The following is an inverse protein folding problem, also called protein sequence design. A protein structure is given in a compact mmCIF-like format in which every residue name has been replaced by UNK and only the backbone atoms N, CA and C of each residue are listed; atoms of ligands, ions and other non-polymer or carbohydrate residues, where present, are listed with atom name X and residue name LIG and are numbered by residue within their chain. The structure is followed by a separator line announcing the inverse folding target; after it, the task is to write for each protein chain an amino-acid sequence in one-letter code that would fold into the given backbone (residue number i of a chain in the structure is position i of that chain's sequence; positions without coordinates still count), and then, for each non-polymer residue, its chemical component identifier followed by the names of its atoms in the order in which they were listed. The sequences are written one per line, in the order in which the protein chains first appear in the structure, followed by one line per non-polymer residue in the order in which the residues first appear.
data_IF_202244264975
#
_entry.id   IF_202244264975
#
_cell.length_a   1.000
_cell.length_b   1.000
_cell.length_c   1.000
_cell.angle_alpha   90.00
_cell.angle_beta   90.00
_cell.angle_gamma   90.00
#
_symmetry.space_group_name_H-M   'P 1'
#
loop_
_entity.id
_entity.type
_entity.pdbx_description
1 polymer ?
#
# COMPACT_ATOMS: atom_id res chain seq x y z
N UNK A 1 -4.21 -56.20 -42.31
CA UNK A 1 -3.17 -55.48 -42.96
C UNK A 1 -2.51 -55.29 -41.62
N UNK A 2 -0.90 -55.28 -41.90
CA UNK A 2 0.16 -55.26 -41.14
C UNK A 2 0.35 -53.18 -40.48
N UNK A 3 0.39 -52.80 -39.99
CA UNK A 3 0.42 -51.27 -39.39
C UNK A 3 1.38 -50.95 -39.93
N UNK A 4 1.72 -49.51 -40.18
CA UNK A 4 2.66 -48.78 -40.45
C UNK A 4 3.39 -48.06 -39.10
N UNK A 5 4.95 -48.16 -39.33
CA UNK A 5 5.50 -47.10 -38.20
C UNK A 5 5.36 -45.78 -38.42
N UNK A 6 5.45 -45.26 -37.40
CA UNK A 6 5.27 -43.74 -37.89
C UNK A 6 6.38 -43.06 -37.54
N UNK A 7 7.77 -44.03 -37.88
CA UNK A 7 8.89 -42.82 -37.43
C UNK A 7 9.64 -42.86 -39.03
N UNK A 8 9.49 -44.13 -39.75
CA UNK A 8 9.79 -44.35 -41.21
C UNK A 8 8.69 -44.76 -42.30
N UNK A 9 7.44 -44.90 -41.64
CA UNK A 9 6.55 -45.43 -42.75
C UNK A 9 6.51 -46.32 -42.93
N UNK A 10 7.52 -47.14 -42.57
CA UNK A 10 7.40 -48.87 -43.09
C UNK A 10 6.62 -50.08 -42.70
N UNK A 11 5.91 -51.21 -42.99
CA UNK A 11 5.78 -52.19 -42.34
C UNK A 11 5.46 -52.34 -41.32
N UNK A 12 5.13 -52.55 -40.03
CA UNK A 12 5.56 -53.25 -38.28
C UNK A 12 5.26 -54.66 -38.68
N UNK A 13 6.20 -55.48 -38.64
CA UNK A 13 5.58 -57.05 -38.28
C UNK A 13 5.17 -57.37 -36.54
N UNK A 14 4.44 -58.24 -36.46
CA UNK A 14 4.08 -58.57 -34.82
C UNK A 14 5.26 -58.91 -34.23
N UNK A 15 6.48 -59.47 -34.52
CA UNK A 15 7.62 -59.47 -33.44
C UNK A 15 8.29 -58.69 -33.20
N UNK A 16 7.88 -57.53 -34.00
CA UNK A 16 9.30 -55.97 -33.54
C UNK A 16 8.06 -54.54 -33.66
N UNK A 17 7.59 -55.52 -33.51
CA UNK A 17 5.91 -54.14 -32.97
C UNK A 17 6.00 -53.69 -32.01
N UNK A 18 5.76 -52.39 -31.85
CA UNK A 18 5.81 -51.13 -30.66
C UNK A 18 4.27 -50.39 -30.80
N UNK A 19 3.47 -50.65 -29.85
CA UNK A 19 2.68 -50.05 -29.50
C UNK A 19 2.52 -49.29 -28.56
N UNK A 20 2.55 -47.91 -28.70
CA UNK A 20 2.48 -46.07 -28.11
C UNK A 20 1.85 -45.24 -28.57
N UNK A 21 1.48 -44.57 -27.92
CA UNK A 21 0.96 -43.01 -28.35
C UNK A 21 -0.27 -42.93 -29.36
N UNK A 22 -0.32 -43.99 -29.06
CA UNK A 22 -1.77 -44.68 -30.26
C UNK A 22 -1.59 -44.81 -31.47
N UNK A 23 -0.15 -45.19 -31.94
CA UNK A 23 1.09 -45.09 -32.91
C UNK A 23 1.68 -46.64 -32.91
N UNK A 24 2.12 -47.66 -33.81
CA UNK A 24 2.60 -48.41 -33.99
C UNK A 24 4.05 -47.62 -34.11
N UNK A 25 5.31 -48.80 -34.05
CA UNK A 25 6.96 -48.38 -33.83
C UNK A 25 7.48 -49.77 -34.31
N UNK A 26 8.63 -49.61 -34.71
CA UNK A 26 9.50 -50.40 -34.70
C UNK A 26 10.34 -50.29 -33.64
N UNK A 27 10.64 -51.41 -33.21
CA UNK A 27 11.61 -51.36 -31.26
C UNK A 27 12.98 -50.73 -31.98
N UNK A 28 13.81 -50.35 -33.19
CA UNK A 28 14.39 -49.87 -33.65
C UNK A 28 14.07 -48.53 -33.15
N UNK A 29 12.54 -48.01 -34.36
CA UNK A 29 12.57 -46.75 -34.82
C UNK A 29 11.59 -45.74 -33.33
N UNK A 30 11.11 -46.52 -32.09
CA UNK A 30 11.01 -46.03 -30.80
C UNK A 30 12.07 -45.18 -30.25
N UNK A 31 12.49 -43.95 -30.51
CA UNK A 31 13.72 -42.95 -29.71
C UNK A 31 13.14 -41.91 -29.85
N UNK A 32 13.99 -41.62 -28.74
CA UNK A 32 13.86 -40.21 -28.31
C UNK A 32 13.55 -39.45 -29.74
N UNK A 33 12.97 -37.87 -30.03
CA UNK A 33 13.12 -36.61 -31.02
C UNK A 33 14.46 -35.97 -30.73
N UNK A 34 14.68 -35.48 -29.31
CA UNK A 34 15.94 -35.30 -28.88
C UNK A 34 17.30 -35.53 -29.39
N UNK A 35 17.48 -36.61 -28.28
CA UNK A 35 18.86 -37.77 -28.44
C UNK A 35 18.63 -38.46 -29.13
N UNK A 36 17.45 -39.07 -30.23
CA UNK A 36 17.52 -40.50 -30.76
C UNK A 36 17.98 -41.47 -30.00
N UNK A 37 18.14 -41.31 -28.20
CA UNK A 37 18.33 -42.56 -27.83
C UNK A 37 17.05 -43.78 -27.91
N UNK A 38 17.06 -45.19 -28.25
CA UNK A 38 16.27 -45.93 -28.49
C UNK A 38 15.54 -46.35 -27.04
N UNK A 39 14.38 -45.96 -27.01
CA UNK A 39 13.44 -45.71 -25.78
C UNK A 39 12.49 -47.43 -25.55
N UNK A 40 12.16 -47.28 -24.30
CA UNK A 40 11.47 -48.89 -24.63
C UNK A 40 10.02 -48.51 -23.24
N UNK A 41 8.65 -48.95 -23.57
CA UNK A 41 7.81 -49.03 -23.10
C UNK A 41 7.75 -48.48 -21.74
N UNK A 42 9.02 -48.81 -21.01
CA UNK A 42 9.12 -48.36 -19.28
C UNK A 42 10.18 -47.09 -19.14
N UNK A 43 10.60 -46.56 -20.11
CA UNK A 43 11.36 -45.44 -20.30
C UNK A 43 10.92 -43.92 -21.07
N UNK A 44 9.95 -44.08 -21.75
CA UNK A 44 9.28 -43.54 -22.36
C UNK A 44 8.76 -42.21 -21.45
N UNK A 45 8.21 -41.21 -22.36
CA UNK A 45 7.50 -40.28 -22.20
C UNK A 45 6.83 -39.45 -22.97
N UNK A 46 5.86 -39.86 -23.48
CA UNK A 46 4.65 -39.12 -24.71
C UNK A 46 4.70 -37.77 -24.17
N UNK A 47 5.24 -37.03 -24.81
CA UNK A 47 4.53 -35.49 -25.27
C UNK A 47 4.14 -35.32 -26.98
N UNK A 48 2.81 -34.63 -27.15
CA UNK A 48 1.68 -34.43 -28.52
C UNK A 48 2.30 -35.93 -29.61
N UNK A 49 2.16 -37.00 -29.29
CA UNK A 49 1.86 -38.02 -29.52
C UNK A 49 3.25 -38.86 -30.25
N UNK A 50 4.42 -37.99 -29.83
CA UNK A 50 5.98 -38.49 -29.51
C UNK A 50 6.54 -38.76 -28.06
N UNK A 51 7.21 -39.68 -28.53
CA UNK A 51 7.95 -40.15 -27.43
C UNK A 51 9.95 -39.70 -27.49
N UNK A 52 9.46 -39.08 -25.79
CA UNK A 52 10.53 -38.39 -25.63
C UNK A 52 11.45 -39.42 -23.97
N UNK A 53 12.78 -39.12 -23.34
CA UNK A 53 13.54 -39.51 -22.42
C UNK A 53 12.95 -38.55 -21.70
N UNK A 54 13.16 -39.12 -20.32
CA UNK A 54 13.01 -38.42 -18.99
C UNK A 54 13.94 -37.03 -18.77
N UNK A 55 15.19 -37.16 -19.85
CA UNK A 55 15.50 -35.85 -19.47
C UNK A 55 15.33 -34.77 -20.76
N UNK A 56 14.62 -34.96 -21.70
CA UNK A 56 13.67 -34.07 -22.57
C UNK A 56 12.16 -34.02 -22.94
N UNK A 57 11.85 -34.67 -21.97
CA UNK A 57 10.52 -34.39 -21.76
C UNK A 57 10.36 -32.77 -21.54
N UNK A 58 9.58 -32.32 -22.02
CA UNK A 58 9.41 -30.81 -21.46
C UNK A 58 8.26 -30.83 -20.94
N UNK A 59 8.52 -30.81 -19.58
CA UNK A 59 8.26 -30.60 -17.99
C UNK A 59 6.91 -29.26 -18.44
N UNK A 60 5.42 -29.32 -18.70
CA UNK A 60 4.73 -28.00 -18.54
C UNK A 60 4.95 -27.50 -17.04
N UNK A 61 5.79 -26.46 -16.96
CA UNK A 61 5.68 -25.75 -15.90
C UNK A 61 4.00 -25.07 -15.94
N UNK A 62 3.24 -25.29 -15.43
CA UNK A 62 2.38 -24.41 -15.29
C UNK A 62 2.08 -23.18 -14.36
N UNK A 63 3.10 -22.31 -14.60
CA UNK A 63 3.26 -21.05 -13.93
C UNK A 63 1.99 -20.56 -13.73
N UNK A 64 1.17 -20.90 -12.48
CA UNK A 64 0.03 -19.76 -11.86
C UNK A 64 0.41 -18.30 -12.17
N UNK A 65 -0.55 -17.81 -13.00
CA UNK A 65 -0.56 -16.82 -13.63
C UNK A 65 -0.29 -15.14 -12.87
N UNK A 66 0.78 -14.95 -12.13
CA UNK A 66 0.91 -14.39 -11.02
C UNK A 66 0.54 -12.81 -11.40
N UNK A 67 0.09 -12.29 -12.60
CA UNK A 67 0.13 -10.91 -12.97
C UNK A 67 -1.35 -11.01 -13.51
N UNK A 68 -2.27 -11.72 -12.53
CA UNK A 68 -3.59 -11.64 -13.13
C UNK A 68 -3.75 -9.96 -12.51
N UNK A 69 -5.12 -9.17 -13.12
CA UNK A 69 -5.44 -7.89 -13.10
C UNK A 69 -5.70 -7.73 -11.42
N UNK A 70 -6.04 -8.51 -10.74
CA UNK A 70 -6.50 -8.52 -9.51
C UNK A 70 -5.35 -8.44 -8.88
N UNK A 71 -4.24 -9.21 -8.91
CA UNK A 71 -2.91 -9.50 -8.12
C UNK A 71 -2.23 -8.14 -7.80
N UNK A 72 -2.74 -7.62 -9.44
CA UNK A 72 -1.79 -6.41 -9.66
C UNK A 72 -2.20 -5.42 -8.94
N UNK A 73 -3.53 -4.93 -8.21
CA UNK A 73 -4.25 -4.23 -7.90
C UNK A 73 -4.10 -4.53 -6.34
N UNK A 74 -3.95 -5.70 -6.17
CA UNK A 74 -3.90 -5.89 -4.53
C UNK A 74 -1.89 -5.56 -4.09
N UNK A 75 -1.03 -5.79 -5.16
CA UNK A 75 0.40 -5.57 -5.51
C UNK A 75 0.41 -3.92 -4.72
N UNK A 76 -0.57 -3.20 -5.65
CA UNK A 76 -0.33 -1.59 -5.73
C UNK A 76 -0.95 -0.93 -4.26
N UNK A 77 -2.12 -1.96 -3.85
CA UNK A 77 -2.37 -1.61 -2.46
C UNK A 77 -1.76 -1.80 -1.29
N UNK A 78 -1.59 -2.95 -1.30
CA UNK A 78 0.02 -3.38 -0.33
C UNK A 78 0.80 -2.18 -0.18
N UNK A 79 1.35 -2.18 -1.44
CA UNK A 79 2.31 -0.72 -1.61
C UNK A 79 1.96 0.49 -0.75
N UNK A 80 1.18 0.92 -1.39
CA UNK A 80 0.54 2.18 -0.79
C UNK A 80 0.20 2.27 0.90
N UNK A 81 -0.15 1.02 1.48
CA UNK A 81 -0.70 0.84 2.69
C UNK A 81 0.68 0.33 3.66
N UNK A 82 1.80 0.09 2.82
CA UNK A 82 3.26 -0.06 3.81
C UNK A 82 3.93 1.11 4.63
N UNK A 83 3.60 1.00 5.73
CA UNK A 83 4.44 2.06 6.37
C UNK A 83 5.80 2.85 6.33
N UNK A 84 6.69 1.70 5.71
CA UNK A 84 8.39 1.44 4.70
C UNK A 84 7.80 2.44 3.97
N UNK A 85 6.84 2.61 2.16
CA UNK A 85 7.23 3.55 1.95
C UNK A 85 6.67 5.19 2.59
N UNK A 86 5.49 5.15 3.64
CA UNK A 86 5.34 6.15 4.16
C UNK A 86 6.25 6.83 5.04
N UNK A 87 7.49 6.07 5.48
CA UNK A 87 8.99 6.39 6.43
C UNK A 87 9.53 7.68 5.40
N UNK A 88 9.81 6.76 4.26
CA UNK A 88 10.74 6.84 2.72
C UNK A 88 9.83 8.31 1.85
N UNK A 89 9.31 8.50 1.70
CA UNK A 89 8.20 9.52 1.41
C UNK A 89 8.83 10.67 2.65
N UNK A 90 8.41 10.68 3.72
CA UNK A 90 8.21 11.22 4.41
C UNK A 90 10.19 11.88 5.12
N UNK A 91 10.93 10.52 4.40
CA UNK A 91 12.27 10.99 4.47
C UNK A 91 12.65 11.83 3.77
N UNK A 92 12.57 11.63 2.68
CA UNK A 92 13.25 12.33 1.04
C UNK A 92 11.91 13.62 1.19
N UNK A 93 11.27 13.81 1.72
CA UNK A 93 10.30 15.23 1.84
C UNK A 93 11.20 16.07 2.87
N UNK A 94 11.69 15.34 3.83
CA UNK A 94 12.60 15.91 5.14
C UNK A 94 13.64 16.95 5.05
N UNK A 95 13.34 17.72 4.48
CA UNK A 95 14.86 18.86 3.85
C UNK A 95 14.21 19.28 2.76
N UNK A 96 13.29 19.41 2.20
CA UNK A 96 12.85 19.80 1.27
C UNK A 96 11.79 21.06 1.50
N UNK A 97 12.20 22.22 2.24
CA UNK A 97 11.16 23.17 2.80
C UNK A 97 10.30 23.49 2.67
N UNK A 98 9.36 23.86 3.32
CA UNK A 98 7.31 23.66 3.22
C UNK A 98 7.39 24.75 2.27
N UNK A 99 7.39 24.52 1.47
CA UNK A 99 6.82 25.27 -0.15
C UNK A 99 5.97 25.41 0.19
N UNK A 100 4.90 26.03 0.39
CA UNK A 100 3.58 25.89 0.54
C UNK A 100 3.16 25.66 -0.71
N UNK A 101 1.90 24.37 -0.32
CA UNK A 101 1.39 23.55 -1.04
C UNK A 101 0.79 24.23 -2.01
N UNK A 102 1.04 24.67 -3.15
CA UNK A 102 0.51 25.41 -4.33
C UNK A 102 -0.91 25.07 -4.84
N UNK A 103 -0.79 23.46 -4.79
CA UNK A 103 -1.49 22.43 -5.17
C UNK A 103 -2.54 21.85 -4.56
N UNK A 104 -3.23 22.21 -2.85
CA UNK A 104 -3.98 21.52 -2.45
C UNK A 104 -5.75 21.84 -3.35
N UNK A 105 -6.26 20.87 -3.44
CA UNK A 105 -7.63 20.96 -4.26
C UNK A 105 -8.05 22.13 -4.05
N UNK A 106 -8.29 22.54 -2.36
CA UNK A 106 -8.77 23.29 -2.26
C UNK A 106 -8.81 25.06 -2.71
N UNK A 107 -7.15 24.94 -2.75
CA UNK A 107 -6.62 25.84 -3.62
C UNK A 107 -6.91 26.48 -4.54
N UNK A 108 -7.14 24.96 -5.08
CA UNK A 108 -7.31 25.64 -7.08
C UNK A 108 -9.16 25.68 -6.77
N UNK A 109 -9.77 25.04 -6.49
CA UNK A 109 -11.03 25.46 -6.39
C UNK A 109 -11.13 27.02 -5.74
N UNK A 110 -10.79 27.69 -4.94
CA UNK A 110 -11.07 28.87 -4.55
C UNK A 110 -10.56 30.17 -5.36
N UNK A 111 -9.19 29.95 -6.13
CA UNK A 111 -8.68 30.76 -7.09
C UNK A 111 -9.21 30.67 -8.36
N UNK A 112 -10.23 29.55 -9.00
CA UNK A 112 -11.00 28.93 -9.93
C UNK A 112 -12.31 29.98 -9.64
N UNK A 113 -12.55 30.14 -8.75
CA UNK A 113 -14.12 30.62 -8.48
C UNK A 113 -13.53 31.85 -8.26
N UNK A 114 -12.72 32.27 -7.77
CA UNK A 114 -11.93 33.81 -7.95
C UNK A 114 -11.67 34.51 -9.30
N UNK A 115 -11.27 34.17 -9.78
CA UNK A 115 -11.05 34.07 -11.36
C UNK A 115 -12.32 34.38 -12.09
N UNK A 116 -13.22 33.54 -11.69
CA UNK A 116 -14.50 33.64 -12.13
C UNK A 116 -14.90 34.97 -11.56
N UNK A 117 -15.21 34.93 -10.78
CA UNK A 117 -15.81 36.22 -9.86
C UNK A 117 -15.26 37.45 -10.26
N UNK A 118 -13.89 37.81 -10.72
CA UNK A 118 -13.38 38.71 -11.03
C UNK A 118 -13.71 38.87 -12.39
N UNK A 119 -13.76 37.88 -13.35
CA UNK A 119 -13.69 37.99 -15.20
C UNK A 119 -15.37 38.64 -15.32
N UNK A 120 -16.26 38.14 -14.59
CA UNK A 120 -17.40 38.25 -14.73
C UNK A 120 -17.95 40.02 -14.22
N UNK A 121 -17.16 40.19 -12.69
CA UNK A 121 -17.75 41.94 -12.49
C UNK A 121 -16.86 42.42 -13.33
N UNK A 122 -15.27 42.12 -13.95
CA UNK A 122 -15.19 43.03 -15.18
C UNK A 122 -15.92 43.37 -16.53
N UNK A 123 -16.25 42.29 -17.22
CA UNK A 123 -17.42 42.28 -18.03
C UNK A 123 -18.66 42.81 -17.70
N UNK A 124 -19.30 42.61 -16.15
CA UNK A 124 -20.44 43.23 -15.70
C UNK A 124 -20.26 44.94 -15.87
N UNK A 125 -19.47 45.47 -15.10
CA UNK A 125 -18.82 46.68 -15.13
C UNK A 125 -18.15 47.59 -16.52
N UNK A 126 -17.44 46.42 -17.16
CA UNK A 126 -17.91 46.94 -18.84
C UNK A 126 -19.11 47.38 -19.28
N UNK A 127 -20.17 46.38 -19.16
CA UNK A 127 -20.99 46.38 -19.77
C UNK A 127 -21.87 47.87 -19.60
N UNK A 128 -21.89 47.82 -17.67
CA UNK A 128 -22.47 48.91 -17.31
C UNK A 128 -22.31 50.25 -17.50
N UNK A 129 -21.08 50.05 -18.03
CA UNK A 129 -20.00 51.64 -18.59
C UNK A 129 -20.30 51.50 -19.47
N UNK A 130 -20.93 50.94 -20.89
CA UNK A 130 -20.80 50.74 -21.95
C UNK A 130 -22.82 50.94 -22.31
N UNK A 131 -23.35 51.33 -21.40
CA UNK A 131 -25.11 51.19 -21.10
C UNK A 131 -25.60 52.44 -20.34
N UNK A 132 -24.13 53.10 -19.96
CA UNK A 132 -24.66 54.31 -18.76
C UNK A 132 -23.58 55.24 -19.51
N UNK A 133 -23.83 56.39 -20.36
CA UNK A 133 -23.03 57.24 -20.65
C UNK A 133 -23.11 58.24 -19.69
N UNK A 134 -22.00 59.07 -18.95
CA UNK A 134 -20.86 60.31 -18.55
C UNK A 134 -19.63 59.87 -18.15
N UNK A 135 -18.96 61.25 -18.58
CA UNK A 135 -17.57 61.28 -18.38
C UNK A 135 -17.18 61.71 -17.22
N UNK A 136 -15.57 61.53 -17.25
CA UNK A 136 -14.80 61.18 -15.44
C UNK A 136 -14.90 62.32 -14.84
N UNK A 137 -14.42 61.94 -13.17
CA UNK A 137 -13.92 63.12 -12.47
C UNK A 137 -12.58 62.46 -11.99
N UNK A 138 -11.93 63.09 -11.39
CA UNK A 138 -10.79 63.14 -10.61
C UNK A 138 -10.68 64.25 -9.03
N UNK A 139 -10.51 64.05 -8.09
CA UNK A 139 -9.51 64.99 -7.18
C UNK A 139 -8.73 64.04 -6.41
N UNK A 140 -7.76 64.34 -6.68
CA UNK A 140 -6.59 65.87 -5.84
C UNK A 140 -5.69 64.78 -4.36
N UNK A 141 -4.52 64.40 -4.12
CA UNK A 141 -3.35 65.01 -3.22
C UNK A 141 -3.09 65.73 -2.79
N UNK A 142 -2.70 66.27 -1.42
CA UNK A 142 -1.73 66.43 -1.00
C UNK A 142 -1.03 66.13 0.35
N UNK A 143 0.09 65.54 0.52
CA UNK A 143 1.62 65.87 1.12
C UNK A 143 1.55 66.41 2.52
N UNK A 144 3.46 66.08 2.88
CA UNK A 144 3.89 65.16 3.77
C UNK A 144 4.34 65.95 5.02
N UNK A 145 5.08 65.01 6.07
CA UNK A 145 6.05 65.50 6.98
C UNK A 145 6.56 64.10 7.76
N UNK A 146 8.00 64.40 8.53
CA UNK A 146 8.79 63.31 8.77
C UNK A 146 9.21 63.75 10.25
N UNK A 147 9.45 62.51 11.14
CA UNK A 147 9.95 62.16 12.11
C UNK A 147 10.19 62.96 13.80
N UNK A 148 11.33 62.70 14.86
CA UNK A 148 11.37 61.23 15.37
C UNK A 148 11.13 60.93 16.64
N UNK A 149 11.08 59.78 17.43
CA UNK A 149 11.90 59.81 19.07
C UNK A 149 11.85 58.32 19.19
N UNK A 150 12.64 57.72 19.92
CA UNK A 150 13.12 56.82 20.30
C UNK A 150 12.37 56.10 21.66
N UNK A 151 11.71 55.27 21.89
CA UNK A 151 11.58 54.91 23.33
C UNK A 151 11.65 53.07 23.38
N UNK A 152 12.28 52.39 24.19
CA UNK A 152 12.25 51.52 24.06
C UNK A 152 10.90 50.62 24.56
N UNK A 153 10.57 49.76 23.49
CA UNK A 153 9.29 48.74 24.58
C UNK A 153 9.14 47.14 23.84
N UNK A 154 9.89 46.74 24.94
CA UNK A 154 9.81 45.35 24.91
C UNK A 154 8.86 44.32 24.42
N UNK A 155 8.64 44.08 22.98
CA UNK A 155 7.85 43.05 22.02
C UNK A 155 8.34 41.60 22.72
N UNK A 156 7.46 41.63 24.04
CA UNK A 156 7.29 40.36 24.91
C UNK A 156 6.34 39.81 23.28
N UNK A 157 7.01 38.76 22.58
CA UNK A 157 6.66 37.85 21.54
C UNK A 157 5.80 36.81 22.31
N UNK A 158 4.32 37.00 22.63
CA UNK A 158 3.41 36.04 22.50
C UNK A 158 4.27 34.73 21.72
N UNK A 159 4.63 33.49 22.19
CA UNK A 159 5.11 32.43 20.80
C UNK A 159 3.60 32.10 20.54
N UNK A 160 3.08 32.17 19.05
CA UNK A 160 2.16 31.46 18.65
C UNK A 160 2.05 30.21 19.46
N UNK A 161 0.72 29.86 19.25
CA UNK A 161 0.60 28.36 20.53
C UNK A 161 1.30 27.58 19.05
N UNK A 162 2.14 26.30 20.08
CA UNK A 162 3.17 25.72 19.14
C UNK A 162 1.77 24.80 18.50
N UNK A 163 2.02 24.44 16.90
CA UNK A 163 0.48 23.16 16.62
C UNK A 163 0.83 22.11 17.91
N UNK A 164 -0.07 22.04 18.85
CA UNK A 164 -0.45 20.70 19.34
C UNK A 164 -0.69 19.80 18.77
N UNK A 165 0.80 18.97 18.85
CA UNK A 165 0.50 17.91 18.62
C UNK A 165 -0.67 17.17 19.54
N UNK A 166 -1.77 16.81 18.93
CA UNK A 166 -2.77 16.80 19.72
C UNK A 166 -2.53 15.46 20.43
N UNK A 167 -2.00 15.80 21.67
CA UNK A 167 -2.02 14.52 22.76
C UNK A 167 -3.05 14.26 22.37
N UNK A 168 -3.75 13.14 21.88
CA UNK A 168 -4.61 12.26 22.24
C UNK A 168 -5.07 12.86 23.08
N UNK A 169 -6.48 13.28 23.51
CA UNK A 169 -6.85 14.10 24.08
C UNK A 169 -7.61 12.74 25.44
N UNK A 170 -6.45 12.35 26.47
CA UNK A 170 -6.55 11.08 27.22
C UNK A 170 -7.47 10.48 27.47
N UNK A 171 -8.00 9.40 27.02
CA UNK A 171 -9.75 9.45 27.17
C UNK A 171 -9.72 9.28 28.09
N UNK A 172 -11.49 9.58 27.97
CA UNK A 172 -12.19 9.61 29.39
C UNK A 172 -11.57 8.89 31.08
N UNK A 173 -11.57 9.54 31.94
CA UNK A 173 -11.04 8.64 32.70
C UNK A 173 -12.17 7.34 32.72
N UNK A 174 -11.59 6.46 32.60
CA UNK A 174 -12.87 5.13 32.57
C UNK A 174 -12.63 4.41 34.04
N UNK A 175 -12.98 5.29 34.79
CA UNK A 175 -12.86 5.00 36.41
C UNK A 175 -13.42 3.89 36.53
N UNK A 176 -12.53 3.09 37.01
CA UNK A 176 -12.72 1.83 37.88
C UNK A 176 -12.87 0.54 37.53
N UNK A 177 -12.51 -0.27 35.87
CA UNK A 177 -12.54 -1.27 35.33
C UNK A 177 -10.86 -2.12 35.32
N UNK A 178 -10.49 -2.77 36.72
CA UNK A 178 -9.53 -3.31 36.76
C UNK A 178 -9.02 -4.96 36.01
N UNK A 179 -8.37 -5.14 35.40
CA UNK A 179 -8.24 -6.29 34.58
C UNK A 179 -6.82 -6.84 35.56
N UNK A 180 -6.89 -8.63 35.31
CA UNK A 180 -6.10 -9.42 35.59
C UNK A 180 -5.35 -10.15 34.60
N UNK A 181 -4.24 -10.18 34.24
CA UNK A 181 -3.35 -10.44 33.64
C UNK A 181 -3.13 -12.25 33.71
N UNK A 182 -3.98 -13.15 32.66
CA UNK A 182 -3.76 -15.00 32.49
C UNK A 182 -2.65 -15.59 32.44
N UNK A 183 -1.98 -14.92 31.57
CA UNK A 183 -0.87 -15.26 30.99
C UNK A 183 0.65 -13.94 31.17
N UNK A 184 1.87 -14.47 31.05
CA UNK A 184 3.02 -13.46 30.26
C UNK A 184 2.31 -12.95 29.02
N UNK A 185 3.07 -11.91 28.73
CA UNK A 185 3.10 -11.05 27.74
C UNK A 185 4.27 -9.95 27.51
N UNK A 186 5.39 -10.34 26.64
CA UNK A 186 6.11 -9.70 25.84
C UNK A 186 5.90 -8.61 25.34
N UNK A 187 6.10 -7.51 25.09
CA UNK A 187 5.99 -6.34 24.51
C UNK A 187 6.60 -6.66 22.94
N UNK A 188 5.99 -6.55 21.73
CA UNK A 188 6.45 -6.93 20.76
C UNK A 188 7.44 -5.34 20.13
N UNK A 189 6.43 -4.62 20.23
CA UNK A 189 7.07 -3.18 19.48
C UNK A 189 6.57 -1.87 20.97
N UNK A 190 7.67 -0.94 20.58
CA UNK A 190 7.32 0.49 21.44
C UNK A 190 6.07 0.79 21.82
N UNK A 191 5.11 0.91 21.30
CA UNK A 191 3.90 0.97 21.81
C UNK A 191 2.90 0.04 22.79
N UNK A 192 3.96 -0.84 22.77
CA UNK A 192 2.84 -2.22 23.50
C UNK A 192 3.56 -2.32 24.73
N UNK A 193 2.96 -3.17 25.59
CA UNK A 193 3.56 -3.23 27.08
C UNK A 193 3.43 -4.78 27.79
N UNK A 194 4.49 -4.55 28.30
CA UNK A 194 4.88 -6.17 28.58
C UNK A 194 4.51 -6.33 30.37
N UNK A 195 4.13 -7.89 30.51
CA UNK A 195 2.94 -8.03 32.02
C UNK A 195 3.43 -9.22 32.11
N UNK A 196 2.98 -9.64 33.32
CA UNK A 196 2.96 -11.17 33.61
C UNK A 196 1.68 -11.98 34.34
N UNK A 197 1.55 -12.87 34.24
CA UNK A 197 0.71 -13.75 34.97
C UNK A 197 0.27 -13.25 36.21
N UNK A 198 -1.00 -12.75 36.53
CA UNK A 198 -1.31 -12.11 37.41
C UNK A 198 -1.28 -10.67 37.72
N UNK A 199 -0.71 -9.80 36.64
CA UNK A 199 -0.45 -8.56 37.00
C UNK A 199 -1.60 -7.73 36.92
N UNK A 200 -1.71 -6.67 37.71
CA UNK A 200 -3.19 -5.76 37.27
C UNK A 200 -3.21 -4.68 36.59
N UNK A 201 -4.22 -4.53 35.55
CA UNK A 201 -4.18 -3.64 34.47
C UNK A 201 -4.76 -2.40 34.98
N UNK A 202 -4.86 -0.88 34.76
CA UNK A 202 -5.52 -0.58 35.17
C UNK A 202 -5.89 1.06 33.98
N UNK A 203 -6.50 2.06 34.28
CA UNK A 203 -6.98 2.75 32.84
C UNK A 203 -6.95 2.71 31.89
N UNK A 204 -8.04 1.14 31.82
CA UNK A 204 -8.27 0.55 30.40
C UNK A 204 -9.06 0.98 29.40
N UNK A 205 -8.76 1.54 28.27
CA UNK A 205 -9.31 1.69 27.39
C UNK A 205 -9.55 0.48 26.32
N UNK A 206 -10.63 -0.14 25.74
CA UNK A 206 -10.80 -1.15 24.79
C UNK A 206 -10.67 -0.59 23.33
N UNK A 207 -9.89 -0.45 22.60
CA UNK A 207 -9.53 0.05 21.18
C UNK A 207 -10.51 -0.69 20.19
N UNK A 208 -10.03 -2.28 20.37
CA UNK A 208 -10.79 -3.05 19.43
C UNK A 208 -11.16 -4.50 19.82
N UNK A 209 -11.94 -5.52 19.72
CA UNK A 209 -11.85 -6.78 20.26
C UNK A 209 -10.49 -7.50 20.71
N UNK A 210 -9.44 -7.52 19.53
CA UNK A 210 -8.17 -7.75 20.00
C UNK A 210 -7.23 -7.22 20.86
N UNK A 211 -7.32 -6.16 21.01
CA UNK A 211 -6.76 -5.07 21.68
C UNK A 211 -7.10 -3.87 22.42
N UNK A 212 -5.98 -3.89 23.74
CA UNK A 212 -7.12 -2.72 24.63
C UNK A 212 -5.68 -2.08 25.19
N UNK A 213 -5.58 -0.91 25.34
CA UNK A 213 -4.72 0.02 25.94
C UNK A 213 -4.90 0.21 27.22
N UNK A 214 -3.50 0.17 28.02
CA UNK A 214 -3.99 0.06 29.75
C UNK A 214 -2.46 0.89 30.48
N UNK A 215 -2.31 0.67 31.77
CA UNK A 215 -1.39 0.65 32.09
C UNK A 215 -1.13 -0.68 33.35
N UNK A 216 0.13 -1.60 33.59
CA UNK A 216 0.72 -2.26 34.22
C UNK A 216 0.63 -1.84 35.42
N UNK A 217 0.27 -1.72 36.96
CA UNK A 217 0.04 -1.34 37.95
C UNK A 217 1.31 -1.87 38.69
N UNK A 218 1.97 -3.38 38.13
CA UNK A 218 3.39 -3.56 38.93
C UNK A 218 4.88 -2.48 38.34
N UNK A 219 4.49 -2.02 36.84
CA UNK A 219 6.03 -1.66 35.83
C UNK A 219 5.45 -0.44 36.22
N UNK A 220 4.86 0.37 36.23
CA UNK A 220 3.64 2.13 35.76
C UNK A 220 3.92 2.00 34.38
N UNK A 221 4.39 1.10 33.46
CA UNK A 221 4.16 1.29 31.98
C UNK A 221 2.61 1.29 31.62
N UNK A 222 2.96 1.67 30.26
CA UNK A 222 1.21 2.19 29.50
C UNK A 222 1.53 1.63 28.39
N UNK A 223 0.43 0.77 27.76
CA UNK A 223 0.69 1.19 26.39
C UNK A 223 -0.67 -0.15 25.49
N UNK A 224 0.05 -0.68 24.66
CA UNK A 224 -1.48 -1.52 23.68
C UNK A 224 -1.04 -2.79 24.28
N UNK A 225 -2.33 -4.01 24.65
CA UNK A 225 -1.59 -5.27 25.18
C UNK A 225 -2.78 -5.95 24.54
N UNK A 226 -3.21 -7.22 24.35
CA UNK A 226 -4.07 -8.33 24.19
C UNK A 226 -5.16 -8.75 24.98
N UNK A 227 -6.48 -8.30 24.45
CA UNK A 227 -7.24 -8.42 25.38
C UNK A 227 -7.67 -9.92 25.81
N UNK A 228 -7.74 -10.64 25.20
CA UNK A 228 -7.52 -12.44 25.21
C UNK A 228 -6.46 -12.77 26.42
N UNK A 229 -5.58 -11.72 26.69
CA UNK A 229 -4.31 -12.00 27.59
C UNK A 229 -4.62 -11.57 29.30
N UNK A 230 -6.00 -10.87 29.29
CA UNK A 230 -6.14 -10.10 30.46
C UNK A 230 -7.94 -10.33 30.38
N UNK A 231 -8.32 -10.62 32.04
CA UNK A 231 -9.70 -10.96 32.43
C UNK A 231 -10.28 -9.81 33.41
N UNK A 232 -11.35 -9.06 33.47
CA UNK A 232 -11.67 -8.47 34.14
C UNK A 232 -11.88 -9.13 35.39
N UNK A 233 -11.47 -8.01 36.27
CA UNK A 233 -11.84 -8.18 37.81
C UNK A 233 -12.54 -7.21 39.11
#
# INVERSE_FOLDING_TARGET
MNPLCSRCNLVVYPTEKVNCLDKYWHKGCFSCEVCKMTLNMKNYKGFEKRPYCNAHYPKTNFTCVADTPENLRLKQQSKMQSQVLYREDFEKNKGKGFSVVADTPELQRIKKTQDQISNIKYHEEFEKRKMGGDAPQKPSSPNPAFQPSGGSQNYHFEPAPEPVRQAAAGPPPSAGKRYRAVYDYAAADEDEVSFMDGDVIVDVQQIDEGWMYGRVERTGQQGMLPANYVEAI
#
